data_IF_763717293625
#
_entry.id   IF_763717293625
#
_cell.length_a   1.000
_cell.length_b   1.000
_cell.length_c   1.000
_cell.angle_alpha   90.00
_cell.angle_beta   90.00
_cell.angle_gamma   90.00
#
_symmetry.space_group_name_H-M   'P 1'
#
loop_
_entity.id
_entity.type
_entity.pdbx_description
1 polymer ?
#
# COMPACT_ATOMS: atom_id res chain seq x y z
N UNK A 1 -10.04 21.84 -11.94
CA UNK A 1 -9.40 21.97 -10.84
C UNK A 1 -8.32 21.67 -11.27
N UNK A 2 -6.98 22.50 -10.38
CA UNK A 2 -5.57 22.23 -10.73
C UNK A 2 -5.26 20.99 -10.14
N UNK A 3 -4.60 20.21 -11.36
CA UNK A 3 -4.13 18.84 -10.97
C UNK A 3 -2.93 18.90 -9.43
N UNK A 4 -2.02 19.80 -9.29
CA UNK A 4 -1.10 19.90 -7.95
C UNK A 4 -1.98 19.91 -7.17
N UNK A 5 -3.13 20.35 -7.08
CA UNK A 5 -3.77 20.75 -5.66
C UNK A 5 -4.79 19.39 -5.40
N UNK A 6 -5.01 18.57 -6.31
CA UNK A 6 -5.60 17.35 -6.35
C UNK A 6 -4.73 16.13 -6.25
N UNK A 7 -3.22 15.94 -6.78
CA UNK A 7 -1.84 15.41 -6.29
C UNK A 7 -1.17 15.90 -5.22
N UNK A 8 -1.61 16.39 -4.56
CA UNK A 8 -0.44 16.54 -3.35
C UNK A 8 -0.10 15.40 -2.53
N UNK A 9 0.87 15.04 -2.14
CA UNK A 9 1.88 14.46 -1.66
C UNK A 9 1.39 13.43 -0.23
N UNK A 10 1.22 15.18 0.70
CA UNK A 10 0.68 14.52 1.97
C UNK A 10 -0.65 14.04 1.92
N UNK A 11 -1.63 14.43 0.99
CA UNK A 11 -3.05 13.88 0.89
C UNK A 11 -3.37 12.28 0.50
N UNK A 12 -2.02 12.22 -0.78
CA UNK A 12 -2.17 11.20 -1.41
C UNK A 12 -1.65 9.54 0.43
N UNK A 13 -0.36 10.01 0.36
CA UNK A 13 0.36 9.15 1.70
C UNK A 13 -0.96 9.06 2.92
N UNK A 14 -2.02 10.01 3.38
CA UNK A 14 -2.61 9.89 4.28
C UNK A 14 -3.76 8.59 3.76
N UNK A 15 -4.32 9.18 2.13
CA UNK A 15 -5.36 8.04 1.85
C UNK A 15 -4.46 6.99 1.70
N UNK A 16 -3.94 6.62 1.26
CA UNK A 16 -2.75 4.97 0.79
C UNK A 16 -2.76 4.66 2.33
N UNK A 17 -2.31 5.26 2.99
CA UNK A 17 -1.74 4.62 4.29
C UNK A 17 -2.88 4.52 5.45
N UNK A 18 -4.31 5.47 5.16
CA UNK A 18 -4.66 4.76 6.29
C UNK A 18 -5.83 3.93 5.22
N UNK A 19 -5.71 3.63 3.95
CA UNK A 19 -6.33 2.35 3.51
C UNK A 19 -5.78 0.99 3.78
N UNK A 20 -4.21 0.97 3.61
CA UNK A 20 -3.43 -0.12 3.87
C UNK A 20 -3.52 -0.59 5.75
N UNK A 21 -3.63 0.71 6.16
CA UNK A 21 -3.65 0.55 7.70
C UNK A 21 -4.82 -0.18 7.91
N UNK A 22 -5.98 0.46 7.26
CA UNK A 22 -7.78 -0.47 7.74
C UNK A 22 -7.73 -1.70 6.97
N UNK A 23 -7.06 -1.60 5.76
CA UNK A 23 -6.91 -3.66 5.38
C UNK A 23 -6.17 -4.61 5.95
N UNK A 24 -4.76 -3.75 6.37
CA UNK A 24 -4.15 -5.06 7.58
C UNK A 24 -4.69 -5.09 8.57
N UNK A 25 -5.40 -4.57 9.69
CA UNK A 25 -6.56 -5.09 10.29
C UNK A 25 -7.62 -5.42 9.98
N UNK A 26 -8.35 -5.37 8.90
CA UNK A 26 -9.48 -6.06 8.44
C UNK A 26 -9.26 -7.77 8.24
N UNK A 27 -7.64 -7.72 7.68
CA UNK A 27 -7.11 -9.01 7.74
C UNK A 27 -6.78 -9.76 8.50
N UNK A 28 -6.55 -9.10 9.51
CA UNK A 28 -5.99 -10.01 10.80
C UNK A 28 -7.60 -10.13 11.87
N UNK A 29 -8.18 -9.13 11.68
CA UNK A 29 -10.03 -9.78 12.13
C UNK A 29 -10.13 -11.05 11.39
N UNK A 30 -10.21 -11.00 9.99
CA UNK A 30 -10.73 -11.97 8.97
C UNK A 30 -9.78 -13.06 8.61
N UNK A 31 -8.34 -13.02 9.58
CA UNK A 31 -7.18 -14.42 9.25
C UNK A 31 -7.81 -15.63 8.96
N UNK A 32 -8.95 -16.07 9.48
CA UNK A 32 -9.30 -17.36 9.12
C UNK A 32 -10.31 -17.71 7.39
N UNK A 33 -10.90 -16.62 7.41
CA UNK A 33 -12.10 -16.46 6.12
C UNK A 33 -10.65 -16.20 5.40
N UNK A 34 -9.46 -15.30 5.37
CA UNK A 34 -8.66 -14.95 4.35
C UNK A 34 -7.43 -16.50 4.17
N UNK A 35 -7.60 -17.14 4.88
CA UNK A 35 -6.89 -18.42 5.01
C UNK A 35 -7.60 -19.52 4.68
N UNK A 36 -8.93 -19.77 4.35
CA UNK A 36 -9.63 -20.24 3.48
C UNK A 36 -9.52 -20.04 2.43
N UNK A 37 -10.00 -18.76 2.08
CA UNK A 37 -9.71 -18.29 0.78
C UNK A 37 -8.68 -18.44 -0.24
N UNK A 38 -7.87 -18.47 0.75
CA UNK A 38 -5.37 -18.33 0.04
C UNK A 38 -5.87 -19.83 0.08
N UNK A 39 -6.10 -20.85 0.62
CA UNK A 39 -5.07 -22.07 1.05
C UNK A 39 -6.36 -23.71 0.55
N UNK A 40 -7.68 -22.96 0.71
CA UNK A 40 -8.40 -23.53 0.50
C UNK A 40 -9.24 -24.24 2.11
N UNK A 41 -10.39 -24.98 2.11
CA UNK A 41 -10.87 -25.58 3.63
C UNK A 41 -9.83 -27.20 4.06
N UNK A 42 -9.36 -27.44 2.70
CA UNK A 42 -8.16 -28.57 3.19
C UNK A 42 -7.10 -27.50 3.85
N UNK A 43 -6.50 -26.62 3.11
CA UNK A 43 -5.36 -25.59 3.79
C UNK A 43 -5.34 -25.02 5.50
N UNK A 44 -7.06 -25.01 5.68
CA UNK A 44 -7.15 -23.80 7.18
C UNK A 44 -6.65 -24.95 8.26
N UNK A 45 -5.38 -24.19 8.54
CA UNK A 45 -4.80 -24.58 9.85
C UNK A 45 -3.78 -23.77 10.37
N UNK A 46 -3.93 -23.77 11.77
CA UNK A 46 -3.22 -22.58 12.65
C UNK A 46 -1.95 -21.89 11.96
N UNK A 47 -1.17 -22.49 10.96
CA UNK A 47 -0.15 -22.13 9.93
C UNK A 47 -0.81 -21.17 8.91
N UNK A 48 -1.95 -21.53 8.37
CA UNK A 48 -2.06 -20.41 7.40
C UNK A 48 -2.91 -19.33 8.05
N UNK A 49 -3.87 -19.68 8.58
CA UNK A 49 -4.10 -18.40 10.05
C UNK A 49 -2.91 -17.52 10.45
N UNK A 50 -2.18 -18.17 10.86
CA UNK A 50 -0.90 -17.46 11.44
C UNK A 50 -0.22 -16.79 10.28
N UNK A 51 0.05 -17.18 9.23
CA UNK A 51 0.57 -16.23 7.69
C UNK A 51 -0.15 -15.09 7.53
N UNK A 52 -1.86 -15.48 7.44
CA UNK A 52 -2.73 -14.24 6.94
C UNK A 52 -2.84 -13.05 8.17
N UNK A 53 -2.49 -13.52 8.91
CA UNK A 53 -2.45 -12.30 10.39
C UNK A 53 -0.78 -11.96 10.52
N UNK A 54 -0.05 -12.44 9.81
CA UNK A 54 1.32 -11.63 9.29
C UNK A 54 1.31 -10.42 8.09
N UNK A 55 0.26 -11.35 7.41
CA UNK A 55 -0.02 -10.70 6.16
C UNK A 55 -0.77 -8.88 6.49
N UNK A 56 -1.68 -9.30 6.95
CA UNK A 56 -2.01 -7.97 7.91
C UNK A 56 -1.29 -7.78 8.40
N UNK A 57 -0.13 -7.81 9.21
CA UNK A 57 0.40 -6.76 10.31
C UNK A 57 1.03 -5.90 9.25
N UNK A 58 1.80 -6.85 8.15
CA UNK A 58 2.58 -6.04 7.01
C UNK A 58 2.13 -5.13 6.67
N UNK A 59 0.94 -5.29 6.39
CA UNK A 59 0.05 -4.41 5.51
C UNK A 59 -0.39 -2.91 6.29
N UNK A 60 -1.11 -3.19 8.24
CA UNK A 60 -0.93 -1.97 9.21
C UNK A 60 0.02 -1.24 8.71
N UNK A 61 1.81 -2.30 8.75
CA UNK A 61 2.54 -1.68 9.06
C UNK A 61 2.58 -0.55 7.98
N UNK A 62 2.77 -1.06 6.62
CA UNK A 62 2.85 0.11 5.40
C UNK A 62 2.16 1.11 5.51
N UNK A 63 0.60 0.65 5.92
CA UNK A 63 -0.03 1.96 6.73
C UNK A 63 0.37 2.86 7.14
N UNK A 64 1.05 2.28 8.52
CA UNK A 64 1.72 3.58 9.49
C UNK A 64 2.72 4.08 8.83
N UNK A 65 3.64 3.66 8.09
CA UNK A 65 4.79 3.97 7.40
C UNK A 65 3.87 5.33 6.50
N UNK A 66 3.04 5.02 5.64
CA UNK A 66 2.52 6.06 4.85
C UNK A 66 2.18 6.99 5.94
N UNK A 67 1.91 7.11 6.67
CA UNK A 67 1.33 8.08 7.69
C UNK A 67 2.32 8.80 8.30
N UNK A 68 3.00 8.17 8.45
CA UNK A 68 4.92 8.93 8.96
C UNK A 68 5.00 9.86 8.01
N UNK A 69 5.24 8.98 6.85
CA UNK A 69 5.79 9.88 5.53
C UNK A 69 5.01 11.26 5.17
N UNK A 70 3.51 11.00 5.46
CA UNK A 70 2.20 12.36 5.64
C UNK A 70 2.88 13.68 6.31
N UNK A 71 3.58 13.07 7.14
CA UNK A 71 3.55 13.84 8.67
C UNK A 71 4.70 14.58 8.79
N UNK A 72 6.01 13.78 8.95
CA UNK A 72 7.41 13.79 8.75
C UNK A 72 8.18 14.18 7.85
N UNK A 73 7.70 13.71 6.82
CA UNK A 73 8.49 14.76 5.54
C UNK A 73 7.65 16.13 5.38
N UNK A 74 8.19 16.84 4.39
CA UNK A 74 7.70 18.01 3.59
C UNK A 74 8.56 18.53 2.76
N UNK A 75 7.96 19.39 1.32
CA UNK A 75 8.42 19.70 0.42
C UNK A 75 8.99 19.06 -0.73
N UNK A 76 10.20 19.12 -0.92
CA UNK A 76 11.24 18.16 -2.16
C UNK A 76 10.92 16.50 -1.84
N UNK A 77 11.35 16.41 -0.39
CA UNK A 77 11.91 15.51 -0.06
C UNK A 77 10.51 14.37 -0.09
N UNK A 78 9.67 15.16 0.94
CA UNK A 78 7.90 14.52 0.72
C UNK A 78 8.16 13.86 -0.77
N UNK A 79 8.12 14.35 -1.66
CA UNK A 79 7.63 14.37 -3.37
C UNK A 79 8.19 13.71 -3.43
N UNK A 80 9.55 13.64 -3.29
CA UNK A 80 10.66 12.65 -4.05
C UNK A 80 10.07 10.75 -3.62
N UNK A 81 10.31 10.86 -2.05
CA UNK A 81 9.86 10.03 -1.12
C UNK A 81 8.21 9.36 -1.28
N UNK A 82 7.34 10.14 -2.25
CA UNK A 82 6.33 9.52 -3.16
C UNK A 82 5.89 8.87 -4.06
N UNK A 83 7.12 9.69 -5.31
CA UNK A 83 6.97 8.68 -6.52
C UNK A 83 7.86 7.50 -6.13
N UNK A 84 9.30 7.07 -5.25
CA UNK A 84 9.78 6.10 -5.26
C UNK A 84 9.15 5.15 -4.38
N UNK A 85 8.50 5.66 -3.00
CA UNK A 85 7.91 4.28 -2.59
C UNK A 85 6.75 3.85 -3.40
N UNK A 86 5.99 4.88 -4.07
CA UNK A 86 4.94 4.35 -5.36
C UNK A 86 5.06 3.69 -6.00
N UNK A 87 6.24 3.46 -6.46
CA UNK A 87 7.01 2.62 -7.65
C UNK A 87 7.45 1.31 -6.75
N UNK A 88 8.35 1.24 -5.87
CA UNK A 88 8.39 0.24 -4.68
C UNK A 88 7.82 -0.92 -4.63
N UNK A 89 6.33 -0.12 -3.63
CA UNK A 89 5.03 -0.82 -3.07
C UNK A 89 4.52 -1.27 -4.53
N UNK A 90 3.86 -0.39 -6.08
CA UNK A 90 4.06 -1.27 -7.05
C UNK A 90 3.93 -2.20 -7.11
N UNK A 91 5.60 -2.76 -7.34
CA UNK A 91 6.60 -3.37 -7.73
C UNK A 91 5.99 -4.59 -6.96
N UNK A 92 5.80 -4.15 -5.66
CA UNK A 92 5.89 -5.36 -4.58
C UNK A 92 4.83 -6.14 -4.47
N UNK A 93 3.46 -5.43 -5.15
CA UNK A 93 2.13 -6.19 -5.18
C UNK A 93 2.04 -7.08 -6.59
N UNK A 94 3.28 -6.29 -7.49
CA UNK A 94 3.33 -7.47 -8.95
C UNK A 94 4.22 -8.87 -8.57
N UNK A 95 5.27 -8.57 -7.80
CA UNK A 95 6.30 -9.89 -7.15
C UNK A 95 5.31 -10.84 -6.37
N UNK A 96 4.59 -10.01 -5.57
CA UNK A 96 3.70 -10.96 -4.50
C UNK A 96 2.27 -11.59 -5.55
N UNK A 97 2.21 -10.85 -6.52
CA UNK A 97 0.60 -11.65 -7.86
C UNK A 97 1.88 -12.98 -7.74
N UNK A 98 3.06 -12.70 -8.96
CA UNK A 98 3.65 -14.02 -9.02
C UNK A 98 4.40 -14.85 -8.65
N UNK A 99 4.69 -14.59 -7.31
CA UNK A 99 5.32 -15.39 -6.21
C UNK A 99 4.72 -16.16 -5.73
N UNK A 100 3.24 -15.52 -5.03
CA UNK A 100 2.61 -16.36 -4.04
C UNK A 100 1.88 -17.67 -5.03
N UNK A 101 1.13 -17.92 -5.66
CA UNK A 101 1.38 -18.73 -6.71
C UNK A 101 1.38 -19.48 -6.71
N UNK A 102 3.17 -19.57 -6.64
CA UNK A 102 4.45 -20.56 -6.65
C UNK A 102 4.06 -21.73 -5.09
N UNK A 103 4.01 -21.19 -4.47
CA UNK A 103 3.96 -22.01 -3.11
C UNK A 103 2.46 -22.37 -2.90
N UNK A 104 1.37 -22.53 -3.43
CA UNK A 104 0.01 -23.12 -3.34
C UNK A 104 -0.78 -22.11 -3.60
N UNK A 105 -0.46 -21.19 -2.67
CA UNK A 105 -1.42 -19.45 -2.42
C UNK A 105 -2.49 -19.08 -3.14
N UNK A 106 -3.37 -19.09 -2.97
CA UNK A 106 -4.64 -18.81 -4.42
C UNK A 106 -4.68 -17.51 -3.99
N UNK A 107 -3.74 -16.59 -5.22
CA UNK A 107 -4.64 -14.89 -5.37
C UNK A 107 -5.94 -14.71 -5.51
N UNK A 108 -6.19 -13.45 -5.25
CA UNK A 108 -7.17 -12.88 -5.71
C UNK A 108 -7.11 -12.71 -7.19
N UNK A 109 -8.51 -12.92 -8.23
CA UNK A 109 -8.18 -12.31 -9.33
C UNK A 109 -7.50 -10.64 -9.55
N UNK A 110 -6.68 -10.75 -10.84
CA UNK A 110 -6.33 -9.43 -11.06
C UNK A 110 -6.98 -7.88 -10.85
N UNK A 111 -8.30 -8.08 -10.80
CA UNK A 111 -8.98 -6.96 -10.18
C UNK A 111 -8.80 -6.22 -8.79
N UNK A 112 -8.07 -6.93 -7.97
CA UNK A 112 -8.02 -7.26 -6.80
C UNK A 112 -6.58 -6.15 -6.68
N UNK A 113 -5.64 -5.99 -7.80
CA UNK A 113 -4.89 -5.55 -7.49
C UNK A 113 -5.01 -3.73 -7.98
N UNK A 114 -6.20 -3.39 -8.67
CA UNK A 114 -7.01 -2.44 -8.99
C UNK A 114 -6.95 -1.27 -7.65
N UNK A 115 -7.38 -1.10 -6.40
CA UNK A 115 -7.27 -0.41 -5.76
C UNK A 115 -5.78 0.29 -5.08
N UNK A 116 -5.01 -1.02 -4.93
CA UNK A 116 -3.37 -0.63 -4.55
C UNK A 116 -2.55 -0.02 -5.29
N UNK A 117 -2.88 -0.16 -7.10
CA UNK A 117 -2.44 0.54 -7.86
C UNK A 117 -2.91 2.03 -8.21
N UNK A 118 -4.08 2.12 -8.06
CA UNK A 118 -4.85 3.58 -7.94
C UNK A 118 -4.10 4.46 -7.14
N UNK A 119 -3.79 4.04 -5.64
CA UNK A 119 -3.23 4.76 -4.57
C UNK A 119 -1.59 5.02 -4.81
N UNK A 120 -0.84 3.51 -5.19
CA UNK A 120 0.70 4.12 -5.68
C UNK A 120 0.50 4.54 -6.58
N UNK A 121 -0.24 5.03 -8.02
CA UNK A 121 -0.58 5.94 -8.79
C UNK A 121 -0.30 6.82 -8.71
N UNK A 122 -1.43 7.56 -7.90
CA UNK A 122 -1.85 8.75 -7.25
C UNK A 122 -0.69 9.23 -6.48
N UNK A 123 0.17 8.01 -6.02
CA UNK A 123 1.42 9.07 -5.39
C UNK A 123 2.37 8.94 -5.69
N UNK A 124 2.73 8.47 -6.76
CA UNK A 124 3.72 8.41 -8.08
C UNK A 124 3.38 9.43 -8.50
N UNK A 125 2.18 10.05 -9.36
CA UNK A 125 1.93 11.21 -10.18
C UNK A 125 2.19 12.30 -9.06
N UNK A 126 1.15 12.26 -7.62
CA UNK A 126 1.67 13.24 -7.16
C UNK A 126 3.28 13.16 -6.32
N UNK A 127 4.29 12.57 -6.46
CA UNK A 127 5.65 12.88 -6.34
C UNK A 127 6.39 13.65 -7.76
N UNK A 128 6.10 13.07 -8.85
CA UNK A 128 6.27 13.75 -10.00
C UNK A 128 5.82 15.23 -10.03
N UNK A 129 4.65 15.66 -9.96
CA UNK A 129 4.58 16.91 -9.94
C UNK A 129 4.97 17.64 -9.24
N UNK A 130 5.37 17.38 -8.12
CA UNK A 130 5.92 18.00 -7.16
C UNK A 130 6.90 18.51 -6.43
N UNK A 131 7.86 17.11 -7.16
CA UNK A 131 9.59 17.07 -6.67
C UNK A 131 10.23 17.69 -7.59
N UNK A 132 10.23 18.97 -8.28
CA UNK A 132 10.56 19.58 -9.12
C UNK A 132 10.35 21.32 -8.18
N UNK A 133 9.95 21.37 -7.58
CA UNK A 133 8.73 22.68 -7.50
C UNK A 133 10.37 23.72 -6.24
N UNK A 134 10.10 24.28 -6.49
CA UNK A 134 11.09 25.19 -5.99
C UNK A 134 10.79 25.21 -4.72
N UNK A 135 11.45 24.97 -3.40
CA UNK A 135 11.26 25.19 -1.83
C UNK A 135 10.53 26.36 -1.96
N UNK A 136 9.36 27.03 -1.50
CA UNK A 136 8.84 27.64 -0.98
C UNK A 136 9.84 27.95 0.07
N UNK A 137 10.35 29.09 0.23
CA UNK A 137 11.04 29.50 1.77
C UNK A 137 9.92 29.44 2.72
N UNK A 138 10.23 28.85 3.53
CA UNK A 138 9.49 29.27 4.73
C UNK A 138 9.29 30.81 5.39
N UNK A 139 8.01 31.23 5.07
CA UNK A 139 7.81 32.36 6.16
C UNK A 139 7.28 32.39 7.34
#
# INVERSE_FOLDING_TARGET
MDAKKIFQPKIWYIIAGAMALLGGIENNINAESWAESAWGADGLNDQSIAMEALFGLFMAGFGAMGLTCAFALEGKAQAKFALANGAVISLFFVAMFVLLPSTGYEMPGAGFLAPPFVFMGGLMVSGYLHMNDEEQAAE
#
